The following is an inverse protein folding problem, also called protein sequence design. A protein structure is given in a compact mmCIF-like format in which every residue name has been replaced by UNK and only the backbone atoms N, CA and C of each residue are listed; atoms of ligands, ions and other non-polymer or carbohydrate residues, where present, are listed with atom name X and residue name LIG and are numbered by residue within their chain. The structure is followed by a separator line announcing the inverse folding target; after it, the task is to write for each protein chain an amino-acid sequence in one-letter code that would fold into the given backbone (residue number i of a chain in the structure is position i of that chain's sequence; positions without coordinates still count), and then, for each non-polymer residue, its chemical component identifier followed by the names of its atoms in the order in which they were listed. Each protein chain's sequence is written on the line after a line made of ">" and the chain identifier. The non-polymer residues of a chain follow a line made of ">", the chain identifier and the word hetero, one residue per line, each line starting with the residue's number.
data_IF_492138910523
#
_entry.id   IF_492138910523
#
_cell.length_a   1.000
_cell.length_b   1.000
_cell.length_c   1.000
_cell.angle_alpha   90.00
_cell.angle_beta   90.00
_cell.angle_gamma   90.00
#
_symmetry.space_group_name_H-M   'P 1'
#
loop_
_entity.id
_entity.type
_entity.pdbx_description
1 polymer ?
#
# COMPACT_ATOMS: atom_id res chain seq x y z
N UNK A 1 15.22 80.35 49.55
CA UNK A 1 15.48 79.08 48.97
C UNK A 1 14.49 78.53 48.68
N UNK A 2 14.52 78.10 47.35
CA UNK A 2 13.31 78.03 46.38
C UNK A 2 13.58 77.03 45.90
N UNK A 3 12.49 75.71 46.31
CA UNK A 3 12.48 74.09 46.01
C UNK A 3 11.71 73.70 44.71
N UNK A 4 12.64 73.53 43.69
CA UNK A 4 12.14 73.05 42.86
C UNK A 4 12.13 71.79 42.41
N UNK A 5 10.31 71.10 42.14
CA UNK A 5 10.16 69.30 41.95
C UNK A 5 9.87 69.36 40.54
N UNK A 6 11.05 68.27 39.80
CA UNK A 6 10.62 67.68 38.64
C UNK A 6 9.70 66.85 38.99
N UNK A 7 8.94 66.56 38.28
CA UNK A 7 8.03 65.48 37.84
C UNK A 7 8.60 64.96 36.23
N UNK A 8 8.85 63.61 36.60
CA UNK A 8 9.20 62.99 35.39
C UNK A 8 8.01 62.11 35.40
N UNK A 9 7.62 62.49 33.60
CA UNK A 9 6.80 62.13 32.88
C UNK A 9 7.53 60.52 32.09
N UNK A 10 6.94 59.68 32.55
CA UNK A 10 6.97 57.95 32.02
C UNK A 10 6.31 58.10 30.68
N UNK A 11 7.19 57.76 29.78
CA UNK A 11 6.29 57.50 28.11
C UNK A 11 6.39 55.76 28.02
N UNK A 12 5.18 55.10 28.13
CA UNK A 12 4.82 54.15 27.78
C UNK A 12 4.82 53.94 26.65
N UNK A 13 5.83 53.08 26.12
CA UNK A 13 5.74 52.71 24.63
C UNK A 13 5.35 51.18 24.92
N UNK A 14 3.70 51.46 23.95
CA UNK A 14 3.66 49.91 23.71
C UNK A 14 3.36 49.36 22.17
N UNK A 15 4.80 48.54 22.09
CA UNK A 15 5.32 47.87 21.41
C UNK A 15 4.00 47.09 20.95
N UNK A 16 3.81 46.98 19.54
CA UNK A 16 2.35 45.91 18.75
C UNK A 16 3.72 45.49 18.42
N UNK A 17 3.34 44.41 18.66
CA UNK A 17 4.69 42.55 18.12
C UNK A 17 3.19 42.91 16.88
N UNK A 18 3.92 43.14 15.64
CA UNK A 18 3.20 42.21 14.57
C UNK A 18 3.34 40.90 13.99
N UNK A 19 2.91 39.64 14.94
CA UNK A 19 3.45 38.07 14.51
C UNK A 19 3.18 37.95 12.92
N UNK A 20 3.46 38.14 12.32
CA UNK A 20 3.50 37.65 10.71
C UNK A 20 3.32 36.22 10.68
N UNK A 21 1.85 35.53 10.22
CA UNK A 21 1.66 34.39 10.39
C UNK A 21 1.88 34.59 8.60
N UNK A 22 2.93 33.57 8.21
CA UNK A 22 3.22 33.44 6.83
C UNK A 22 1.99 31.91 6.99
N UNK A 23 1.35 32.44 5.57
CA UNK A 23 0.32 31.06 5.16
C UNK A 23 1.38 30.05 5.01
N UNK A 24 0.84 28.89 5.52
CA UNK A 24 1.82 27.81 5.53
C UNK A 24 1.19 27.80 3.88
N UNK A 25 2.35 27.67 3.06
CA UNK A 25 1.93 27.02 1.55
C UNK A 25 1.41 25.01 1.56
N UNK A 26 0.01 25.12 1.46
CA UNK A 26 -0.13 23.49 1.56
C UNK A 26 0.75 23.07 0.12
N UNK A 27 1.40 21.92 1.36
CA UNK A 27 2.27 20.71 0.13
C UNK A 27 1.70 20.30 -1.23
N UNK A 28 2.41 20.43 -2.40
CA UNK A 28 2.16 20.22 -3.36
C UNK A 28 1.33 18.45 -3.31
N UNK A 29 -0.07 18.24 -3.94
CA UNK A 29 -0.27 16.89 -3.78
C UNK A 29 1.06 15.91 -4.33
N UNK A 30 1.05 14.52 -4.30
CA UNK A 30 1.60 13.81 -5.05
C UNK A 30 1.03 13.33 -6.74
N UNK A 31 1.00 13.41 -7.18
CA UNK A 31 0.27 12.21 -8.41
C UNK A 31 0.75 10.72 -8.26
N UNK A 32 -0.57 10.50 -8.13
CA UNK A 32 -0.70 8.61 -8.30
C UNK A 32 -1.72 8.10 -9.80
N UNK A 33 -0.99 7.05 -10.43
CA UNK A 33 -1.32 6.27 -10.88
C UNK A 33 -2.55 5.30 -10.58
N UNK A 34 -3.56 5.09 -10.73
CA UNK A 34 -4.24 3.66 -10.93
C UNK A 34 -4.04 2.96 -12.29
N UNK A 35 -3.68 1.45 -12.43
CA UNK A 35 -3.35 0.81 -13.50
C UNK A 35 -4.67 -0.36 -13.66
N UNK A 36 -5.80 -0.34 -13.84
CA UNK A 36 -6.51 -1.87 -13.84
C UNK A 36 -7.00 -1.96 -15.50
N UNK A 37 -8.49 -2.94 -15.70
CA UNK A 37 -9.28 -3.35 -16.71
C UNK A 37 -8.79 -4.52 -17.00
N UNK A 38 -8.32 -5.66 -16.13
CA UNK A 38 -8.21 -6.83 -16.27
C UNK A 38 -7.92 -7.59 -14.99
N UNK A 39 -8.96 -8.04 -14.13
CA UNK A 39 -9.10 -8.12 -12.70
C UNK A 39 -10.02 -10.10 -13.45
N UNK A 40 -9.86 -10.58 -12.45
CA UNK A 40 -10.75 -12.37 -12.03
C UNK A 40 -11.67 -11.90 -11.04
N UNK A 41 -11.67 -10.99 -10.29
CA UNK A 41 -12.73 -10.29 -9.55
C UNK A 41 -13.91 -9.27 -10.08
N UNK A 42 -14.83 -9.34 -10.52
CA UNK A 42 -16.22 -8.60 -10.98
C UNK A 42 -15.81 -7.19 -10.71
N UNK A 43 -15.89 -7.11 -9.65
CA UNK A 43 -16.06 -5.91 -8.69
C UNK A 43 -14.56 -4.70 -9.01
N UNK A 44 -13.93 -5.21 -9.52
CA UNK A 44 -12.58 -4.33 -9.61
C UNK A 44 -12.77 -2.83 -10.35
N UNK A 45 -13.83 -2.43 -11.05
CA UNK A 45 -13.80 -1.36 -11.29
C UNK A 45 -14.33 -0.50 -10.33
N UNK A 46 -15.47 -0.52 -9.35
CA UNK A 46 -15.38 -0.39 -7.80
C UNK A 46 -14.46 -0.02 -7.36
N UNK A 47 -13.32 -1.11 -6.80
CA UNK A 47 -12.40 -1.37 -5.99
C UNK A 47 -11.45 -0.46 -6.73
N UNK A 48 -10.99 0.25 -7.56
CA UNK A 48 -10.83 1.02 -8.09
C UNK A 48 -11.28 2.59 -7.81
N UNK A 49 -12.00 2.65 -7.84
CA UNK A 49 -13.09 4.52 -7.75
C UNK A 49 -12.59 4.07 -6.12
N UNK A 50 -12.65 3.11 -5.12
CA UNK A 50 -12.55 3.36 -4.17
C UNK A 50 -11.33 3.56 -3.46
N UNK A 51 -9.98 2.85 -4.24
CA UNK A 51 -8.83 3.20 -3.63
C UNK A 51 -8.42 4.37 -4.01
N UNK A 52 -9.18 4.96 -5.41
CA UNK A 52 -8.61 6.59 -5.81
C UNK A 52 -9.18 7.41 -4.66
N UNK A 53 -10.60 7.34 -4.28
CA UNK A 53 -11.33 7.93 -3.27
C UNK A 53 -10.44 8.47 -1.97
N UNK A 54 -9.61 6.97 -1.92
CA UNK A 54 -9.14 6.81 -0.46
C UNK A 54 -7.78 7.31 0.00
N UNK A 55 -7.00 7.88 -1.55
CA UNK A 55 -5.78 8.63 -1.88
C UNK A 55 -6.08 9.77 -2.50
N UNK A 56 -7.05 10.22 -2.60
CA UNK A 56 -7.45 11.82 -2.83
C UNK A 56 -8.45 12.51 -1.34
N UNK A 57 -8.91 11.45 -0.81
CA UNK A 57 -9.89 11.66 0.72
C UNK A 57 -8.22 11.99 2.03
N UNK A 58 -7.24 11.13 1.48
CA UNK A 58 -5.97 11.71 2.49
C UNK A 58 -5.10 13.04 2.06
N UNK A 59 -5.96 13.60 1.06
CA UNK A 59 -5.39 15.28 0.74
C UNK A 59 -3.83 14.90 0.33
N UNK A 60 -3.35 14.09 0.10
CA UNK A 60 -1.52 13.45 -0.21
C UNK A 60 -1.68 13.42 -1.43
N UNK A 61 -3.12 13.36 -2.44
CA UNK A 61 -2.71 12.60 -3.81
C UNK A 61 -3.38 12.89 -4.52
N UNK A 62 -3.53 13.57 -6.48
CA UNK A 62 -4.39 13.59 -6.82
C UNK A 62 -3.87 12.21 -7.69
N UNK A 63 -5.08 11.40 -8.40
CA UNK A 63 -5.24 10.44 -8.88
C UNK A 63 -5.94 10.21 -10.30
N UNK A 64 -4.68 10.08 -11.30
CA UNK A 64 -5.41 9.52 -12.59
C UNK A 64 -5.55 8.17 -12.65
N UNK A 65 -6.19 7.28 -13.63
CA UNK A 65 -7.04 5.83 -14.10
C UNK A 65 -6.46 5.81 -15.26
N UNK A 66 -5.77 4.77 -15.81
CA UNK A 66 -5.76 3.97 -17.02
C UNK A 66 -6.09 3.10 -16.64
N UNK A 67 -7.08 2.65 -17.79
CA UNK A 67 -7.81 1.06 -17.89
C UNK A 67 -6.86 0.28 -19.00
N UNK A 68 -6.65 -0.41 -18.75
CA UNK A 68 -6.31 -1.14 -20.31
C UNK A 68 -7.61 -2.41 -20.63
N UNK A 69 -7.50 -2.47 -22.36
CA UNK A 69 -8.68 -3.53 -22.73
C UNK A 69 -8.92 -4.16 -22.05
N UNK A 70 -10.43 -4.59 -21.72
CA UNK A 70 -11.05 -5.12 -20.74
C UNK A 70 -10.67 -7.04 -21.02
N UNK A 71 -10.01 -7.47 -22.71
CA UNK A 71 -9.88 -9.03 -22.98
C UNK A 71 -8.41 -8.85 -24.04
N UNK A 72 -7.87 -9.71 -23.71
CA UNK A 72 -6.84 -9.56 -25.00
C UNK A 72 -5.52 -8.34 -24.81
N UNK A 73 -4.27 -8.71 -25.48
CA UNK A 73 -3.19 -7.49 -25.25
C UNK A 73 -4.09 -5.86 -25.75
N UNK A 74 -3.50 -5.06 -25.40
CA UNK A 74 -3.72 -3.55 -25.89
C UNK A 74 -2.30 -3.11 -26.00
N UNK A 75 -2.05 -3.12 -27.05
CA UNK A 75 -0.92 -2.22 -27.97
C UNK A 75 -1.24 -0.58 -27.63
N UNK A 76 -2.20 -0.41 -27.15
CA UNK A 76 -2.46 1.03 -26.90
C UNK A 76 -1.93 1.52 -25.32
N UNK A 77 -1.97 0.28 -24.58
CA UNK A 77 -1.81 0.57 -23.27
C UNK A 77 -0.43 1.36 -22.69
N UNK A 78 -0.36 2.46 -22.62
CA UNK A 78 0.85 3.11 -22.89
C UNK A 78 1.11 4.57 -21.81
N UNK A 79 0.78 4.08 -20.24
CA UNK A 79 0.66 4.96 -19.18
C UNK A 79 2.58 5.81 -19.39
N UNK A 80 1.83 6.91 -19.42
CA UNK A 80 3.75 7.76 -18.92
C UNK A 80 3.67 7.85 -17.53
N UNK A 81 4.20 6.36 -16.70
CA UNK A 81 4.73 6.05 -15.80
C UNK A 81 5.62 7.45 -14.48
N UNK A 82 6.56 7.81 -15.74
CA UNK A 82 7.34 8.54 -14.94
C UNK A 82 6.99 10.07 -14.63
N UNK A 83 5.41 10.32 -15.00
CA UNK A 83 4.33 11.26 -14.13
C UNK A 83 4.27 11.50 -12.75
N UNK A 84 4.36 10.36 -12.50
CA UNK A 84 3.57 9.86 -11.45
C UNK A 84 4.83 9.83 -9.80
N UNK A 85 4.42 9.50 -8.73
CA UNK A 85 5.18 9.52 -7.77
C UNK A 85 5.21 7.97 -7.30
N UNK A 86 3.64 7.13 -7.76
CA UNK A 86 3.64 6.34 -7.13
C UNK A 86 2.74 5.42 -8.28
N UNK A 87 2.67 4.57 -8.80
CA UNK A 87 1.66 3.35 -9.51
C UNK A 87 0.85 2.08 -8.31
N UNK A 88 -0.20 2.11 -9.00
CA UNK A 88 -1.13 1.35 -8.08
C UNK A 88 -1.51 0.43 -9.18
N UNK A 89 -1.66 -1.33 -8.87
CA UNK A 89 -2.15 -1.90 -9.73
C UNK A 89 -3.16 -2.53 -9.26
N UNK A 90 -4.52 -2.91 -10.11
CA UNK A 90 -5.98 -3.01 -9.63
C UNK A 90 -6.05 -3.97 -10.78
N UNK A 91 -4.75 -4.84 -11.44
CA UNK A 91 -4.85 -6.06 -12.18
C UNK A 91 -4.99 -7.59 -11.39
N UNK A 92 -5.61 -8.62 -12.04
CA UNK A 92 -5.98 -9.78 -11.45
C UNK A 92 -4.97 -10.90 -12.29
N UNK A 93 -5.78 -12.50 -11.69
CA UNK A 93 -5.40 -13.56 -12.26
C UNK A 93 -5.80 -13.58 -13.79
N UNK A 94 -4.78 -13.69 -14.89
CA UNK A 94 -5.13 -14.22 -16.27
C UNK A 94 -5.45 -12.89 -16.90
N UNK A 95 -4.81 -11.81 -16.42
CA UNK A 95 -4.79 -10.47 -17.16
C UNK A 95 -3.54 -10.83 -18.42
N UNK A 96 -3.79 -10.09 -19.56
CA UNK A 96 -2.85 -10.36 -20.80
C UNK A 96 -1.87 -9.23 -20.37
N UNK A 97 -0.31 -9.72 -21.15
CA UNK A 97 0.32 -9.38 -20.79
C UNK A 97 0.45 -7.82 -21.77
N UNK A 98 1.06 -6.97 -20.55
CA UNK A 98 1.13 -5.69 -21.30
C UNK A 98 2.13 -5.53 -22.72
N UNK A 99 2.04 -4.54 -23.46
CA UNK A 99 2.91 -4.28 -24.41
C UNK A 99 5.01 -4.41 -23.96
N UNK A 100 5.40 -4.84 -24.45
CA UNK A 100 6.74 -4.90 -24.21
C UNK A 100 7.50 -3.53 -23.56
N UNK A 101 7.55 -3.01 -24.99
CA UNK A 101 7.77 -1.30 -24.39
C UNK A 101 7.31 -1.11 -23.63
N UNK A 102 5.74 -0.65 -23.05
CA UNK A 102 5.28 -0.60 -21.87
C UNK A 102 5.65 -1.57 -20.16
N UNK A 103 6.18 -2.22 -20.40
CA UNK A 103 6.71 -3.35 -19.59
C UNK A 103 8.25 -2.68 -19.10
N UNK A 104 8.82 -2.83 -20.33
CA UNK A 104 10.21 -1.29 -20.23
C UNK A 104 9.95 -0.62 -19.42
N UNK A 105 9.61 -0.02 -20.08
CA UNK A 105 8.97 1.70 -19.14
C UNK A 105 8.88 1.27 -18.17
N UNK A 106 8.10 0.33 -17.35
CA UNK A 106 7.22 0.01 -16.00
C UNK A 106 8.60 -0.61 -15.15
N UNK A 107 9.46 -1.21 -15.76
CA UNK A 107 10.75 -1.96 -15.31
C UNK A 107 11.42 -0.09 -14.82
N UNK A 108 11.92 0.12 -15.76
CA UNK A 108 12.53 1.84 -15.90
C UNK A 108 12.33 2.36 -15.15
N UNK A 109 11.05 3.05 -14.90
CA UNK A 109 10.31 3.60 -13.55
C UNK A 109 10.53 3.48 -12.12
N UNK A 110 10.31 2.01 -11.86
CA UNK A 110 10.24 1.29 -10.68
C UNK A 110 11.87 1.44 -10.24
N UNK A 111 12.76 0.85 -10.78
CA UNK A 111 13.91 0.82 -10.92
C UNK A 111 14.92 2.27 -10.51
N UNK A 112 13.94 3.37 -11.36
CA UNK A 112 14.66 4.55 -11.58
C UNK A 112 14.31 5.20 -9.85
N UNK A 113 13.38 4.76 -9.08
CA UNK A 113 13.02 5.19 -8.14
C UNK A 113 11.47 5.62 -7.92
N UNK A 114 10.59 5.44 -8.56
CA UNK A 114 9.14 5.28 -8.60
C UNK A 114 8.59 4.61 -8.27
N UNK A 115 7.52 4.59 -7.17
CA UNK A 115 6.82 3.57 -6.38
C UNK A 115 6.14 2.89 -6.76
N UNK A 116 5.48 1.76 -6.21
CA UNK A 116 5.01 0.92 -6.67
C UNK A 116 3.73 0.07 -5.72
N UNK A 117 2.87 0.14 -5.91
CA UNK A 117 1.73 -0.54 -4.73
C UNK A 117 1.21 -1.65 -5.67
N UNK A 118 0.87 -3.05 -5.22
CA UNK A 118 0.66 -4.28 -5.40
C UNK A 118 -0.53 -4.68 -4.40
N UNK A 119 -1.61 -4.57 -4.91
CA UNK A 119 -2.58 -4.80 -3.99
C UNK A 119 -4.02 -6.04 -3.88
N UNK A 120 -3.84 -6.91 -3.63
CA UNK A 120 -4.63 -8.19 -3.70
C UNK A 120 -4.24 -8.91 -4.73
N UNK A 121 -4.89 -9.54 -5.90
CA UNK A 121 -5.17 -10.06 -6.93
C UNK A 121 -4.13 -9.34 -7.86
N UNK A 122 -3.49 -8.57 -7.47
CA UNK A 122 -2.59 -7.79 -8.48
C UNK A 122 -1.11 -9.21 -8.76
N UNK A 123 -1.14 -9.46 -7.61
CA UNK A 123 0.04 -10.37 -7.06
C UNK A 123 -0.43 -11.76 -7.95
N UNK A 124 -1.55 -11.58 -8.70
CA UNK A 124 -1.35 -12.97 -9.36
C UNK A 124 -1.27 -12.49 -10.88
N UNK A 125 -1.38 -11.80 -11.12
CA UNK A 125 -0.86 -11.17 -12.46
C UNK A 125 0.21 -11.61 -13.10
N UNK A 126 0.42 -11.84 -14.17
CA UNK A 126 1.79 -11.75 -14.85
C UNK A 126 2.79 -12.57 -14.88
N UNK A 127 2.59 -14.06 -14.35
CA UNK A 127 3.41 -14.72 -13.83
C UNK A 127 4.98 -15.25 -14.45
N UNK A 128 4.57 -15.12 -15.69
CA UNK A 128 5.89 -14.79 -16.84
C UNK A 128 6.74 -13.80 -16.94
N UNK A 129 6.50 -12.72 -15.78
CA UNK A 129 7.52 -11.71 -16.13
C UNK A 129 8.30 -11.33 -14.65
N UNK A 130 9.72 -11.82 -15.30
CA UNK A 130 10.21 -11.74 -14.00
C UNK A 130 10.53 -10.73 -13.59
N UNK A 131 10.39 -9.24 -13.97
CA UNK A 131 11.11 -8.12 -12.93
C UNK A 131 9.93 -7.82 -12.36
N UNK A 132 8.15 -8.11 -13.30
CA UNK A 132 6.93 -8.33 -11.82
C UNK A 132 6.96 -9.38 -10.89
N UNK A 133 7.75 -10.05 -10.76
CA UNK A 133 7.68 -11.05 -9.76
C UNK A 133 8.56 -10.46 -8.91
N UNK A 134 9.38 -10.04 -9.08
CA UNK A 134 11.02 -9.09 -8.34
C UNK A 134 10.27 -8.19 -7.84
N UNK A 135 9.14 -7.27 -8.10
CA UNK A 135 8.56 -6.15 -7.65
C UNK A 135 7.73 -6.59 -6.93
N UNK A 136 6.92 -7.80 -6.91
CA UNK A 136 5.74 -7.97 -5.84
C UNK A 136 6.34 -9.11 -4.69
N UNK A 137 7.25 -9.29 -5.04
CA UNK A 137 8.22 -10.95 -3.95
C UNK A 137 7.60 -11.25 -3.65
N UNK A 138 6.12 -11.70 -3.82
CA UNK A 138 5.63 -12.80 -3.71
C UNK A 138 4.07 -13.36 -4.38
N UNK A 139 3.73 -13.93 -5.11
CA UNK A 139 2.52 -14.08 -6.18
C UNK A 139 2.11 -15.66 -5.84
N UNK A 140 1.02 -15.62 -6.14
CA UNK A 140 -0.22 -16.82 -6.17
C UNK A 140 -0.86 -17.17 -8.11
N UNK A 141 -1.00 -18.05 -7.82
CA UNK A 141 -1.62 -18.99 -8.87
C UNK A 141 -0.76 -18.85 -10.40
N UNK A 142 -1.53 -19.06 -11.46
CA UNK A 142 -0.80 -18.59 -12.79
C UNK A 142 0.56 -19.58 -12.89
N UNK A 143 0.15 -20.86 -12.02
CA UNK A 143 1.13 -22.14 -12.51
C UNK A 143 2.14 -21.94 -11.48
N UNK A 144 2.49 -20.71 -10.71
CA UNK A 144 3.67 -20.58 -9.49
C UNK A 144 3.94 -21.64 -8.94
N UNK A 145 4.75 -22.49 -8.75
CA UNK A 145 5.86 -23.38 -8.37
C UNK A 145 6.96 -23.56 -7.22
N UNK A 146 7.63 -23.90 -6.71
CA UNK A 146 8.60 -23.69 -6.18
C UNK A 146 9.75 -23.49 -7.23
N UNK A 147 9.49 -23.11 -8.49
CA UNK A 147 10.43 -22.90 -9.39
C UNK A 147 10.24 -20.92 -9.70
N UNK A 148 9.24 -20.56 -8.80
CA UNK A 148 9.00 -19.23 -8.62
C UNK A 148 9.67 -18.83 -7.58
N UNK A 149 10.38 -19.41 -6.48
CA UNK A 149 10.75 -19.19 -5.17
C UNK A 149 10.01 -19.78 -4.02
N UNK A 150 10.49 -19.37 -3.20
CA UNK A 150 10.52 -20.30 -2.17
C UNK A 150 8.92 -19.35 -1.44
N UNK A 151 8.07 -20.38 -0.56
CA UNK A 151 7.33 -19.79 -0.01
C UNK A 151 7.71 -19.15 1.33
N UNK A 152 7.21 -17.50 1.72
CA UNK A 152 7.78 -17.03 3.10
C UNK A 152 6.80 -16.62 4.16
N UNK A 153 6.76 -16.88 5.21
CA UNK A 153 6.22 -17.27 6.07
C UNK A 153 6.63 -16.90 8.03
N UNK A 154 6.04 -16.71 8.58
CA UNK A 154 6.26 -16.54 10.19
C UNK A 154 5.81 -18.03 10.83
N UNK A 155 6.63 -18.77 11.97
CA UNK A 155 5.85 -19.57 11.99
C UNK A 155 5.53 -19.69 13.36
N UNK A 156 5.32 -20.19 14.45
CA UNK A 156 4.50 -19.91 15.53
C UNK A 156 5.39 -19.26 16.37
N UNK A 157 6.89 -19.83 16.47
CA UNK A 157 8.05 -19.29 17.47
C UNK A 157 8.18 -18.07 17.07
N UNK A 158 7.65 -17.31 15.85
CA UNK A 158 8.18 -15.79 15.23
C UNK A 158 9.14 -16.10 14.34
N UNK A 159 9.85 -17.03 13.77
CA UNK A 159 10.69 -17.05 12.88
C UNK A 159 10.44 -16.58 11.53
N UNK A 160 11.12 -15.83 10.88
CA UNK A 160 10.72 -15.67 9.48
C UNK A 160 11.59 -17.11 8.71
N UNK A 161 10.51 -17.95 7.96
CA UNK A 161 10.99 -18.99 7.28
C UNK A 161 10.82 -18.49 6.02
N UNK A 162 11.53 -19.70 5.24
CA UNK A 162 11.37 -19.46 3.56
C UNK A 162 12.11 -20.87 3.20
N UNK A 163 10.91 -21.14 2.92
CA UNK A 163 10.41 -23.10 2.37
C UNK A 163 9.99 -22.92 0.95
N UNK A 164 11.40 -23.85 0.66
CA UNK A 164 11.58 -24.30 -0.63
C UNK A 164 10.97 -25.39 -1.20
N UNK A 165 10.18 -25.94 -0.38
CA UNK A 165 9.47 -27.20 -0.33
C UNK A 165 8.49 -27.32 -1.99
N UNK A 166 8.32 -28.46 -2.66
CA UNK A 166 7.22 -28.22 -4.12
C UNK A 166 6.26 -27.77 -3.72
N UNK A 167 5.44 -27.39 -4.84
CA UNK A 167 3.72 -27.36 -4.28
C UNK A 167 3.41 -25.72 -4.93
N UNK A 168 2.31 -25.71 -5.41
CA UNK A 168 1.80 -24.77 -5.74
C UNK A 168 1.92 -23.58 -5.20
N UNK A 169 1.73 -22.40 -5.79
CA UNK A 169 1.63 -21.13 -5.26
C UNK A 169 0.26 -20.57 -5.56
N UNK A 170 -0.35 -19.78 -4.11
CA UNK A 170 -1.24 -19.34 -3.92
C UNK A 170 -2.10 -20.07 -3.40
N UNK A 171 -3.30 -20.03 -2.56
CA UNK A 171 -4.68 -20.19 -1.89
C UNK A 171 -5.18 -19.52 -0.81
N UNK A 172 -6.34 -19.51 -0.91
CA UNK A 172 -7.06 -19.34 0.16
C UNK A 172 -8.51 -20.26 0.96
N UNK A 173 -8.85 -19.42 1.85
CA UNK A 173 -10.25 -20.16 2.76
C UNK A 173 -11.25 -19.26 1.84
N UNK A 174 -12.41 -19.86 2.68
CA UNK A 174 -13.42 -18.57 2.81
C UNK A 174 -13.16 -17.16 3.81
N UNK A 175 -14.16 -16.52 2.55
CA UNK A 175 -13.67 -15.17 3.36
C UNK A 175 -14.22 -15.29 4.54
N UNK A 176 -13.39 -14.56 5.45
CA UNK A 176 -13.84 -14.04 7.15
C UNK A 176 -13.10 -13.11 7.61
N UNK A 177 -13.58 -12.35 8.98
CA UNK A 177 -12.51 -11.63 9.41
C UNK A 177 -11.19 -12.32 9.92
N UNK A 178 -10.15 -11.57 10.14
CA UNK A 178 -9.25 -11.91 10.47
C UNK A 178 -8.07 -11.43 11.53
N UNK A 179 -7.40 -11.63 12.39
CA UNK A 179 -6.69 -10.56 13.19
C UNK A 179 -5.16 -10.40 12.49
N UNK A 180 -4.80 -9.09 11.97
CA UNK A 180 -3.25 -8.86 11.57
C UNK A 180 -2.55 -8.57 12.85
N UNK A 181 -1.12 -9.43 12.63
CA UNK A 181 -0.27 -9.18 13.60
C UNK A 181 0.70 -7.98 12.99
N UNK A 182 1.46 -7.26 13.39
CA UNK A 182 2.59 -6.10 13.29
C UNK A 182 3.66 -6.84 13.51
N UNK A 183 4.60 -7.40 12.40
CA UNK A 183 6.19 -7.89 12.61
C UNK A 183 6.77 -6.57 12.66
N UNK A 184 6.51 -5.77 12.22
CA UNK A 184 7.96 -4.58 12.57
C UNK A 184 6.89 -3.31 12.67
N UNK A 185 7.17 -2.95 13.86
CA UNK A 185 6.40 -1.55 14.50
C UNK A 185 7.21 -0.11 14.60
N UNK A 186 8.35 -0.58 13.80
CA UNK A 186 9.66 0.67 13.18
C UNK A 186 9.60 1.05 11.93
N UNK A 187 9.20 0.38 11.30
CA UNK A 187 8.66 0.76 9.91
C UNK A 187 7.81 1.77 9.47
N UNK A 188 8.02 2.70 8.84
CA UNK A 188 6.98 3.96 8.56
C UNK A 188 5.62 3.77 8.46
N UNK A 189 5.41 2.38 7.52
CA UNK A 189 4.08 2.28 7.17
C UNK A 189 3.05 1.61 8.72
N UNK A 190 3.39 1.22 9.31
CA UNK A 190 3.40 0.39 10.35
C UNK A 190 3.39 1.25 11.86
N UNK A 191 4.02 2.54 11.88
CA UNK A 191 4.22 3.05 12.97
C UNK A 191 3.34 3.65 13.78
N UNK A 192 2.97 3.54 15.21
CA UNK A 192 1.45 3.91 15.68
C UNK A 192 0.78 3.15 15.68
N UNK A 193 0.99 1.94 14.74
CA UNK A 193 -0.59 0.81 14.82
C UNK A 193 -0.12 -0.11 15.98
N UNK A 194 -1.43 -0.77 16.48
CA UNK A 194 -1.63 -1.45 17.73
C UNK A 194 -0.65 -2.77 17.07
N UNK A 195 0.05 -3.26 18.05
CA UNK A 195 0.33 -4.67 17.82
C UNK A 195 0.08 -5.61 16.93
N UNK A 196 -1.61 -5.57 17.19
CA UNK A 196 -2.73 -6.79 16.59
C UNK A 196 -3.86 -5.69 16.20
N UNK A 197 -4.67 -6.07 15.33
CA UNK A 197 -5.79 -5.24 14.75
C UNK A 197 -6.72 -6.62 13.86
N UNK A 198 -7.88 -6.39 13.99
CA UNK A 198 -9.29 -7.53 13.00
C UNK A 198 -9.10 -6.40 12.10
N UNK A 199 -9.02 -7.48 11.01
CA UNK A 199 -9.16 -7.30 9.45
C UNK A 199 -10.78 -7.44 9.30
N UNK A 200 -11.36 -6.64 8.38
CA UNK A 200 -12.87 -7.04 8.16
C UNK A 200 -12.68 -8.15 7.42
N UNK A 201 -14.20 -8.65 6.70
CA UNK A 201 -14.41 -9.90 5.56
C UNK A 201 -13.66 -9.80 4.39
N UNK A 202 -12.49 -10.93 4.43
CA UNK A 202 -11.65 -11.04 3.33
C UNK A 202 -11.18 -12.20 2.82
N UNK A 203 -10.61 -12.49 2.03
CA UNK A 203 -9.83 -13.52 1.83
C UNK A 203 -8.54 -13.91 2.34
N UNK A 204 -8.29 -14.49 2.76
CA UNK A 204 -6.89 -14.68 3.23
C UNK A 204 -5.69 -15.53 2.82
N UNK A 205 -4.83 -14.94 1.82
CA UNK A 205 -4.21 -15.52 0.92
C UNK A 205 -3.11 -16.38 1.69
N UNK A 206 -3.01 -17.75 1.29
CA UNK A 206 -1.89 -18.21 1.73
C UNK A 206 -0.72 -19.13 0.94
N UNK A 207 0.29 -19.52 1.56
CA UNK A 207 1.43 -20.14 0.68
C UNK A 207 1.59 -19.43 -0.49
N UNK A 208 1.68 -18.17 -0.77
CA UNK A 208 2.32 -17.39 -1.83
C UNK A 208 3.78 -17.15 -1.98
N UNK A 209 4.27 -17.31 -3.32
CA UNK A 209 5.43 -18.06 -3.38
C UNK A 209 6.23 -16.55 -4.79
N UNK A 210 7.32 -16.67 -4.29
CA UNK A 210 8.01 -15.50 -5.62
C UNK A 210 9.39 -16.13 -5.49
N UNK A 211 10.43 -15.06 -5.71
CA UNK A 211 11.96 -14.68 -5.51
C UNK A 211 11.80 -14.05 -4.39
N UNK A 212 11.11 -12.97 -3.37
CA UNK A 212 10.95 -13.08 -2.02
C UNK A 212 12.47 -12.21 -1.80
N UNK A 213 13.47 -11.67 -2.95
CA UNK A 213 14.63 -10.63 -2.68
C UNK A 213 14.29 -9.57 -2.13
N UNK A 214 15.22 -9.28 -1.25
CA UNK A 214 14.64 -7.23 -0.83
C UNK A 214 13.72 -6.97 -0.17
N UNK A 215 12.62 -8.17 0.35
CA UNK A 215 11.51 -8.51 0.79
C UNK A 215 11.57 -7.92 2.06
N UNK A 216 10.83 -6.83 3.30
CA UNK A 216 10.65 -7.35 4.16
C UNK A 216 9.14 -7.09 4.55
N UNK A 217 8.70 -8.20 5.68
CA UNK A 217 7.14 -8.94 5.84
C UNK A 217 6.80 -7.91 7.49
N UNK A 218 6.10 -6.74 6.76
CA UNK A 218 5.77 -5.67 8.19
C UNK A 218 4.47 -6.32 9.32
N UNK A 219 4.06 -7.45 8.54
CA UNK A 219 2.95 -7.64 9.16
C UNK A 219 2.05 -9.14 8.52
N UNK A 220 1.32 -10.00 9.41
CA UNK A 220 1.08 -11.39 9.07
C UNK A 220 -0.65 -11.55 9.65
N UNK A 221 -1.24 -12.65 9.05
CA UNK A 221 -2.42 -12.82 9.43
C UNK A 221 -1.80 -14.80 9.79
N UNK A 222 -2.80 -14.96 10.80
CA UNK A 222 -2.61 -16.59 10.65
C UNK A 222 -3.35 -17.65 10.03
N UNK A 223 -2.93 -18.36 9.10
CA UNK A 223 -4.08 -19.34 8.52
C UNK A 223 -4.32 -20.66 9.46
N UNK A 224 -5.45 -20.82 9.59
CA UNK A 224 -5.26 -22.31 10.07
C UNK A 224 -5.26 -23.79 9.20
N UNK A 225 -5.58 -23.28 8.23
CA UNK A 225 -5.55 -24.52 6.93
C UNK A 225 -3.58 -24.55 7.08
N UNK A 226 -3.14 -23.46 6.79
CA UNK A 226 -1.54 -23.75 6.38
C UNK A 226 -0.89 -24.46 8.02
N UNK A 227 -1.36 -23.47 8.91
CA UNK A 227 -0.60 -23.12 10.41
C UNK A 227 0.54 -22.34 10.29
N UNK A 228 0.08 -21.18 9.37
CA UNK A 228 1.65 -20.38 9.20
C UNK A 228 0.90 -19.03 9.80
N UNK A 229 1.82 -18.38 9.54
CA UNK A 229 1.86 -17.01 9.42
C UNK A 229 1.95 -16.08 8.51
N UNK A 230 0.83 -16.05 7.93
CA UNK A 230 1.04 -15.51 6.16
C UNK A 230 1.21 -13.93 6.45
N UNK A 231 1.97 -14.00 5.21
CA UNK A 231 2.39 -12.15 4.80
C UNK A 231 1.28 -11.66 4.33
N UNK A 232 1.01 -10.51 5.40
CA UNK A 232 -0.49 -9.66 4.48
C UNK A 232 -0.08 -8.36 4.33
N UNK A 233 1.34 -7.50 4.45
CA UNK A 233 1.94 -6.23 4.11
C UNK A 233 3.59 -6.37 4.17
N UNK A 234 3.83 -6.23 2.55
CA UNK A 234 4.94 -6.58 2.88
C UNK A 234 5.71 -4.86 2.40
N UNK A 235 7.22 -4.89 1.93
CA UNK A 235 7.99 -3.76 1.96
C UNK A 235 9.17 -4.48 0.33
N UNK A 236 9.36 -4.36 -0.59
CA UNK A 236 10.54 -5.03 -1.48
C UNK A 236 11.06 -3.44 -2.09
N UNK A 237 12.60 -3.72 -2.24
CA UNK A 237 13.36 -3.00 -2.81
C UNK A 237 13.57 -3.52 -4.07
N UNK A 238 12.92 -2.81 -5.32
CA UNK A 238 13.55 -2.82 -6.56
C UNK A 238 14.77 -1.58 -7.47
N UNK A 239 16.12 -2.36 -7.48
CA UNK A 239 16.68 -0.65 -7.57
C UNK A 239 16.31 0.40 -6.93
N UNK A 240 16.02 1.24 -7.10
CA UNK A 240 16.07 2.98 -6.06
C UNK A 240 14.50 2.99 -5.88
N UNK A 241 13.74 2.11 -6.46
CA UNK A 241 12.55 2.03 -6.24
C UNK A 241 11.75 1.49 -4.44
N UNK A 242 10.67 1.76 -4.61
CA UNK A 242 9.43 0.75 -3.06
C UNK A 242 8.80 0.62 -3.63
N UNK A 243 8.45 -0.41 -3.30
CA UNK A 243 7.46 -1.22 -3.38
C UNK A 243 6.49 -2.17 -2.24
N UNK A 244 5.27 -1.32 -2.14
CA UNK A 244 4.17 -2.06 -1.16
C UNK A 244 3.63 -2.67 -1.65
N UNK A 245 3.22 -4.38 -0.94
CA UNK A 245 2.59 -5.16 -1.25
C UNK A 245 1.62 -5.80 -0.02
N UNK A 246 0.13 -5.84 -0.56
CA UNK A 246 -1.31 -6.11 0.12
C UNK A 246 -1.70 -6.95 -0.30
N UNK A 247 -1.71 -8.46 -0.19
CA UNK A 247 -2.57 -9.30 -0.65
C UNK A 247 -4.15 -9.36 -0.32
N UNK A 248 -4.43 -8.29 1.11
CA UNK A 248 -5.37 -7.90 1.73
C UNK A 248 -6.48 -6.98 0.46
N UNK A 249 -7.89 -7.02 0.21
CA UNK A 249 -8.41 -5.87 -0.64
C UNK A 249 -9.42 -6.13 -1.35
N UNK A 250 -10.19 -7.91 -1.25
CA UNK A 250 -10.74 -8.92 -2.04
C UNK A 250 -11.99 -7.98 -2.74
N UNK A 251 -12.73 -7.04 -1.98
CA UNK A 251 -13.99 -6.46 -2.30
C UNK A 251 -14.18 -5.75 -1.41
N UNK A 252 -15.55 -5.06 -1.97
CA UNK A 252 -15.79 -4.06 -0.52
C UNK A 252 -15.78 -3.73 0.52
N UNK A 253 -15.84 -4.87 1.56
CA UNK A 253 -16.19 -5.10 2.63
C UNK A 253 -14.58 -5.24 3.41
N UNK A 254 -13.61 -5.59 2.47
CA UNK A 254 -12.86 -5.96 3.21
C UNK A 254 -11.62 -4.16 2.62
N UNK A 255 -11.80 -3.70 1.53
CA UNK A 255 -11.49 -2.39 0.73
C UNK A 255 -12.15 -1.26 1.73
N UNK A 256 -13.40 -1.33 2.75
CA UNK A 256 -13.94 -0.46 3.66
C UNK A 256 -13.21 -0.46 5.09
N UNK A 257 -12.56 -1.86 5.12
CA UNK A 257 -12.23 -2.05 6.68
C UNK A 257 -11.33 -0.71 6.88
N UNK A 258 -11.44 0.21 8.04
CA UNK A 258 -10.00 1.11 8.26
C UNK A 258 -8.54 0.87 8.58
N UNK A 259 -8.23 -0.29 8.53
CA UNK A 259 -7.06 -0.76 8.71
C UNK A 259 -6.88 -1.08 7.66
N UNK A 260 -7.50 -1.29 6.47
CA UNK A 260 -6.80 -1.64 4.78
C UNK A 260 -7.16 -0.43 4.68
N UNK A 261 -7.95 0.80 4.55
CA UNK A 261 -8.03 2.12 4.15
C UNK A 261 -6.55 2.63 4.67
N UNK A 262 -6.22 2.56 5.97
CA UNK A 262 -4.98 3.34 6.47
C UNK A 262 -3.55 2.82 6.03
N UNK A 263 -3.50 1.26 5.95
CA UNK A 263 -2.07 0.54 5.57
C UNK A 263 -2.32 0.93 3.67
N UNK A 264 -3.19 0.92 3.06
CA UNK A 264 -2.92 1.34 1.85
C UNK A 264 -2.52 2.77 1.70
N UNK A 265 -3.32 3.78 2.09
CA UNK A 265 -2.75 4.99 1.52
C UNK A 265 -0.88 5.22 2.27
N UNK A 266 -0.99 4.78 3.68
CA UNK A 266 0.61 4.98 3.89
C UNK A 266 1.48 4.22 3.59
N UNK A 267 1.11 2.82 2.39
CA UNK A 267 1.94 2.54 1.64
C UNK A 267 2.29 2.76 0.39
N UNK A 268 1.19 3.42 0.14
CA UNK A 268 1.34 4.58 -1.50
C UNK A 268 2.06 5.27 -1.03
N UNK A 269 2.22 6.19 0.22
CA UNK A 269 2.82 7.29 0.42
C UNK A 269 3.92 7.24 0.78
N UNK A 270 4.57 5.91 1.62
CA UNK A 270 5.72 5.01 1.83
C UNK A 270 6.37 4.94 0.59
N UNK A 271 5.98 4.35 -0.35
CA UNK A 271 6.18 4.08 -2.23
C UNK A 271 6.84 5.17 -2.63
N UNK A 272 6.30 6.20 -2.50
CA UNK A 272 5.65 7.21 -3.63
C UNK A 272 7.12 8.11 -2.98
N UNK A 273 7.42 8.41 -1.61
CA UNK A 273 8.48 9.67 -0.83
C UNK A 273 9.21 8.89 0.40
N UNK A 274 9.07 7.31 0.75
CA UNK A 274 10.07 7.05 1.58
C UNK A 274 9.56 7.16 3.04
N UNK A 275 8.47 8.39 3.28
CA UNK A 275 8.35 8.51 4.40
C UNK A 275 6.73 8.17 4.51
N UNK A 276 6.01 8.27 5.77
CA UNK A 276 4.68 8.87 6.19
C UNK A 276 4.12 9.61 7.13
N UNK A 277 3.62 10.82 6.80
CA UNK A 277 3.09 11.38 7.82
C UNK A 277 0.98 11.11 7.56
N UNK A 278 0.57 10.54 7.00
CA UNK A 278 -1.41 10.21 7.27
C UNK A 278 -0.66 9.30 8.43
N UNK A 279 -1.44 10.27 9.56
CA UNK A 279 -1.87 9.63 10.57
C UNK A 279 -2.75 8.55 10.98
N UNK A 280 -2.73 7.24 11.82
CA UNK A 280 -3.51 6.48 12.25
C UNK A 280 -4.78 7.12 12.69
N UNK A 281 -6.14 6.57 12.38
CA UNK A 281 -7.05 7.28 12.99
C UNK A 281 -7.55 6.92 13.93
N UNK A 282 -8.67 7.67 14.81
CA UNK A 282 -9.04 7.33 15.80
C UNK A 282 -10.29 6.01 15.71
N UNK A 283 -10.73 5.89 14.72
CA UNK A 283 -11.57 4.60 14.74
C UNK A 283 -10.60 3.67 14.07
N UNK A 284 -9.43 3.38 14.00
CA UNK A 284 -8.39 2.14 13.86
C UNK A 284 -9.12 0.90 14.10
N UNK A 285 -9.27 0.00 13.31
CA UNK A 285 -9.69 -1.37 14.44
C UNK A 285 -8.78 -1.95 15.46
N UNK A 286 -9.41 -2.45 16.68
CA UNK A 286 -8.90 -3.17 17.44
C UNK A 286 -8.26 -5.11 17.43
N UNK A 287 -7.67 -5.53 18.51
CA UNK A 287 -7.14 -6.84 18.33
C UNK A 287 -8.35 -7.54 18.10
N UNK A 288 -9.93 -7.02 18.54
CA UNK A 288 -11.15 -8.16 18.69
C UNK A 288 -12.01 -7.70 17.84
N UNK A 289 -12.06 -6.03 17.66
CA UNK A 289 -13.11 -5.74 16.65
C UNK A 289 -12.60 -5.02 15.24
N UNK A 290 -13.36 -5.26 13.88
CA UNK A 290 -13.25 -4.67 13.03
C UNK A 290 -13.90 -3.17 13.18
N UNK A 291 -13.03 -2.45 12.09
CA UNK A 291 -13.55 -0.91 11.81
C UNK A 291 -14.00 -0.57 10.37
N UNK A 292 -15.03 -0.49 9.66
CA UNK A 292 -15.16 -0.04 8.61
C UNK A 292 -16.18 1.04 8.23
N UNK A 293 -15.49 2.04 7.13
CA UNK A 293 -16.00 3.50 6.42
C UNK A 293 -17.27 2.78 5.36
N UNK A 294 -18.19 2.97 5.32
CA UNK A 294 -18.90 2.50 4.34
C UNK A 294 -18.60 3.77 2.95
N UNK A 295 -18.25 2.92 1.73
CA UNK A 295 -17.86 4.49 0.65
C UNK A 295 -19.37 4.66 0.59
N UNK A 296 -20.01 5.66 0.60
CA UNK A 296 -20.87 6.24 -0.07
C UNK A 296 -21.03 6.17 -0.98
N UNK A 297 -21.93 5.31 -1.86
CA UNK A 297 -22.08 4.81 -2.88
C UNK A 297 -22.49 6.13 -4.03
#
# INVERSE_FOLDING_TARGET
>A
MISIKYRARLLAACGILLTCVSPALAAERLRALIVDGQNNHGNWPQTTQMMKKYLEDSERFTVDVVTHAPKGEDPSFKPAFGNYAVVVSNFGHGAASWPAETRTAFEDYVRGGGGFVSVHAADNSFPEWVAYNQMIGLGGWGGRTEKSGPYVYYSDDGKLVRDTAAGPGGSHGPQSPFAITIRDAAHPITKGMPAAWMHANDELYDSLRGPAENMEVLATAYCPKTKRHEPMMMTIQYGKGRVFHTPMGHGNDSQECVGFVTTFVRGAQWSATGAVDVPVPADFPTAEKTSSRTSSR
#
